data_IF_095145938212
#
_entry.id   IF_095145938212
#
_cell.length_a   1.000
_cell.length_b   1.000
_cell.length_c   1.000
_cell.angle_alpha   90.00
_cell.angle_beta   90.00
_cell.angle_gamma   90.00
#
_symmetry.space_group_name_H-M   'P 1'
#
loop_
_entity.id
_entity.type
_entity.pdbx_description
1 polymer ?
#
# COMPACT_ATOMS: atom_id res chain seq x y z
N UNK A 1 15.77 -40.52 -50.84
CA UNK A 1 16.16 -40.76 -49.37
C UNK A 1 15.45 -40.34 -47.87
N UNK A 2 14.86 -41.12 -47.51
CA UNK A 2 13.89 -40.24 -46.72
C UNK A 2 14.50 -39.82 -45.12
N UNK A 3 14.11 -38.98 -45.09
CA UNK A 3 14.58 -37.90 -43.69
C UNK A 3 13.61 -38.55 -42.72
N UNK A 4 14.09 -39.17 -42.00
CA UNK A 4 12.82 -39.30 -40.18
C UNK A 4 13.25 -38.39 -39.35
N UNK A 5 12.23 -37.48 -38.97
CA UNK A 5 12.31 -36.26 -38.06
C UNK A 5 11.77 -37.15 -37.07
N UNK A 6 12.63 -37.24 -35.79
CA UNK A 6 12.70 -37.90 -34.62
C UNK A 6 12.24 -36.76 -33.41
N UNK A 7 10.87 -37.29 -33.00
CA UNK A 7 10.10 -35.91 -32.14
C UNK A 7 10.84 -36.08 -30.97
N UNK A 8 11.26 -35.05 -29.97
CA UNK A 8 11.86 -35.33 -28.76
C UNK A 8 10.38 -35.32 -28.05
N UNK A 9 10.95 -36.51 -26.91
CA UNK A 9 9.31 -36.77 -25.80
C UNK A 9 9.64 -35.75 -25.03
N UNK A 10 8.39 -35.04 -24.79
CA UNK A 10 7.95 -34.39 -23.96
C UNK A 10 8.61 -34.46 -22.32
N UNK A 11 9.54 -34.01 -21.40
CA UNK A 11 10.00 -34.52 -20.13
C UNK A 11 8.58 -34.57 -19.57
N UNK A 12 8.75 -36.02 -18.70
CA UNK A 12 7.70 -36.12 -17.55
C UNK A 12 8.14 -34.92 -16.60
N UNK A 13 6.92 -34.68 -15.76
CA UNK A 13 7.17 -33.80 -14.50
C UNK A 13 8.13 -34.31 -13.44
N UNK A 14 8.81 -34.18 -13.03
CA UNK A 14 9.90 -34.48 -11.73
C UNK A 14 8.83 -34.81 -10.47
N UNK A 15 9.00 -36.33 -10.50
CA UNK A 15 8.32 -37.17 -8.73
C UNK A 15 8.35 -36.04 -7.87
N UNK A 16 9.42 -34.97 -7.29
CA UNK A 16 10.05 -34.26 -6.34
C UNK A 16 8.71 -33.68 -6.30
N UNK A 17 7.98 -32.74 -7.58
CA UNK A 17 6.92 -31.80 -7.50
C UNK A 17 5.62 -32.21 -6.95
N UNK A 18 5.14 -33.34 -7.17
CA UNK A 18 4.38 -34.26 -6.64
C UNK A 18 4.50 -34.67 -4.92
N UNK A 19 5.74 -34.75 -4.52
CA UNK A 19 5.77 -34.86 -3.00
C UNK A 19 6.18 -33.39 -2.50
N UNK A 20 6.16 -32.31 -2.72
CA UNK A 20 6.32 -30.47 -2.50
C UNK A 20 4.73 -30.29 -2.72
N UNK A 21 4.53 -30.55 -3.23
CA UNK A 21 2.40 -30.48 -3.35
C UNK A 21 1.89 -31.33 -2.65
N UNK A 22 2.33 -32.17 -2.01
CA UNK A 22 1.30 -33.33 -1.06
C UNK A 22 1.54 -32.31 0.23
N UNK A 23 2.89 -32.43 0.50
CA UNK A 23 3.55 -31.76 2.04
C UNK A 23 2.57 -30.44 2.08
N UNK A 24 2.68 -29.47 1.16
CA UNK A 24 1.89 -27.85 0.72
C UNK A 24 0.09 -28.29 1.17
N UNK A 25 -0.59 -29.26 0.80
CA UNK A 25 -1.80 -29.78 0.71
C UNK A 25 -1.46 -30.11 2.42
N UNK A 26 -0.96 -30.71 3.09
CA UNK A 26 -0.69 -31.05 4.09
C UNK A 26 -0.90 -30.50 5.21
N UNK A 27 0.26 -29.59 4.82
CA UNK A 27 0.01 -28.49 5.57
C UNK A 27 -0.88 -27.20 6.05
N UNK A 28 -1.46 -26.74 4.89
CA UNK A 28 -2.75 -25.91 4.64
C UNK A 28 -3.71 -26.56 5.26
N UNK A 29 -4.57 -28.12 5.44
CA UNK A 29 -5.16 -29.18 6.08
C UNK A 29 -4.98 -29.00 7.81
N UNK A 30 -3.93 -28.74 7.79
CA UNK A 30 -3.41 -28.62 9.54
C UNK A 30 -3.50 -27.47 10.07
N UNK A 31 -3.03 -26.05 9.27
CA UNK A 31 -2.99 -24.99 9.60
C UNK A 31 -4.28 -24.81 9.91
N UNK A 32 -5.64 -25.22 8.82
CA UNK A 32 -7.27 -24.86 8.89
C UNK A 32 -7.82 -25.78 10.44
N UNK A 33 -7.27 -26.67 10.55
CA UNK A 33 -7.73 -27.87 12.10
C UNK A 33 -6.94 -27.12 13.12
N UNK A 34 -6.02 -26.34 13.38
CA UNK A 34 -5.13 -25.88 14.67
C UNK A 34 -5.72 -24.91 14.71
N UNK A 35 -6.35 -23.96 14.05
CA UNK A 35 -6.61 -22.59 13.64
C UNK A 35 -7.56 -22.42 15.09
N UNK A 36 -7.50 -21.87 16.32
CA UNK A 36 -7.98 -21.51 17.35
C UNK A 36 -9.64 -20.56 16.95
N UNK A 37 -10.66 -20.85 17.43
CA UNK A 37 -12.02 -19.91 16.98
C UNK A 37 -12.04 -19.21 17.74
N UNK A 38 -12.63 -18.01 17.16
CA UNK A 38 -12.43 -16.77 17.24
C UNK A 38 -13.75 -16.47 18.70
N UNK A 39 -14.41 -17.62 19.00
CA UNK A 39 -16.14 -17.43 19.18
C UNK A 39 -15.97 -17.43 20.50
N UNK A 40 -14.44 -17.86 21.05
CA UNK A 40 -14.42 -18.02 22.77
C UNK A 40 -14.08 -16.85 23.58
N UNK A 41 -13.84 -15.55 22.88
CA UNK A 41 -13.40 -14.25 24.13
C UNK A 41 -14.57 -14.22 24.90
N UNK A 42 -14.41 -14.76 26.17
CA UNK A 42 -15.74 -14.57 27.11
C UNK A 42 -16.06 -12.92 27.71
N UNK A 43 -17.32 -13.02 27.25
CA UNK A 43 -18.13 -11.39 27.52
C UNK A 43 -17.78 -10.67 28.45
N UNK A 44 -16.72 -10.07 28.87
CA UNK A 44 -16.51 -8.94 30.30
C UNK A 44 -18.06 -8.36 30.68
N UNK A 45 -18.88 -8.45 31.36
CA UNK A 45 -19.81 -7.33 31.74
C UNK A 45 -19.03 -6.22 32.59
N UNK A 46 -19.09 -5.17 32.54
CA UNK A 46 -18.39 -3.87 33.08
C UNK A 46 -19.98 -3.40 33.93
N UNK A 47 -19.96 -3.72 35.12
CA UNK A 47 -21.25 -3.31 36.27
C UNK A 47 -21.13 -1.75 36.32
N UNK A 48 -22.30 -1.01 36.07
CA UNK A 48 -22.37 0.50 36.27
C UNK A 48 -22.26 0.29 37.88
N UNK A 49 -21.93 1.90 38.00
CA UNK A 49 -22.00 2.68 39.56
C UNK A 49 -21.54 3.78 39.51
N UNK A 50 -21.44 5.43 40.06
CA UNK A 50 -22.02 6.47 39.75
C UNK A 50 -21.24 7.58 40.21
N UNK A 51 -21.98 8.89 39.72
CA UNK A 51 -20.94 9.99 39.33
C UNK A 51 -21.50 10.47 41.07
N UNK A 52 -19.97 11.50 41.43
CA UNK A 52 -21.14 13.08 41.97
C UNK A 52 -20.76 14.30 41.29
N UNK A 53 -21.40 15.08 41.22
CA UNK A 53 -21.06 16.89 40.75
C UNK A 53 -21.05 17.58 42.48
N UNK A 54 -20.75 18.67 42.43
CA UNK A 54 -20.18 19.79 41.56
C UNK A 54 -19.67 20.38 42.83
N UNK A 55 -18.33 21.16 42.44
CA UNK A 55 -18.01 22.60 43.83
C UNK A 55 -17.64 23.43 42.34
N UNK A 56 -18.28 24.71 43.24
CA UNK A 56 -17.99 25.87 42.62
C UNK A 56 -17.19 26.81 43.53
N UNK A 57 -16.51 27.45 42.70
CA UNK A 57 -15.29 28.82 42.79
C UNK A 57 -14.57 29.64 42.01
N UNK A 58 -16.08 30.39 41.69
CA UNK A 58 -15.60 31.96 41.69
C UNK A 58 -14.02 32.52 40.61
N UNK A 59 -14.04 33.28 39.93
CA UNK A 59 -13.30 34.01 39.78
C UNK A 59 -13.25 35.55 40.41
N UNK A 60 -12.40 36.37 40.62
CA UNK A 60 -11.83 36.86 39.28
C UNK A 60 -10.80 37.63 39.13
N UNK A 61 -10.09 38.30 38.35
CA UNK A 61 -8.87 39.28 38.12
C UNK A 61 -8.52 38.90 36.78
N UNK A 62 -8.94 40.08 35.70
CA UNK A 62 -7.91 41.03 34.17
C UNK A 62 -7.75 41.94 35.05
N UNK A 63 -6.48 42.67 34.45
CA UNK A 63 -6.66 43.44 33.46
C UNK A 63 -5.56 43.30 32.47
N UNK A 64 -6.00 43.24 30.79
CA UNK A 64 -4.88 44.13 29.59
C UNK A 64 -3.41 43.49 29.52
N UNK A 65 -2.95 43.60 28.40
CA UNK A 65 -2.85 44.54 26.98
C UNK A 65 -2.09 43.64 26.01
N UNK A 66 -2.53 43.93 24.82
CA UNK A 66 -1.56 44.10 23.72
C UNK A 66 0.20 43.45 23.40
N UNK A 67 0.54 42.57 22.31
CA UNK A 67 0.72 42.89 21.16
C UNK A 67 0.62 42.25 20.26
N UNK A 68 0.13 42.89 19.72
CA UNK A 68 0.80 42.28 17.62
C UNK A 68 2.15 41.92 17.37
N UNK A 69 2.24 41.07 16.79
CA UNK A 69 3.52 40.74 16.40
C UNK A 69 2.70 40.15 14.58
N UNK A 70 3.14 40.73 13.82
CA UNK A 70 3.44 40.30 12.46
C UNK A 70 3.90 39.18 11.81
N UNK A 71 3.51 38.05 10.67
CA UNK A 71 4.62 37.54 10.44
C UNK A 71 5.35 37.91 9.34
N UNK A 72 6.91 37.29 9.35
CA UNK A 72 7.95 37.61 8.27
C UNK A 72 7.44 37.47 6.91
N UNK A 73 7.76 38.23 5.98
CA UNK A 73 7.44 37.60 5.01
C UNK A 73 8.27 36.03 3.92
N UNK A 74 7.33 35.98 2.90
CA UNK A 74 7.72 34.65 2.36
C UNK A 74 8.87 34.53 1.66
N UNK A 75 9.78 33.46 1.56
CA UNK A 75 10.79 33.22 0.75
C UNK A 75 10.38 31.61 0.21
N UNK A 76 10.34 32.07 -1.08
CA UNK A 76 9.90 30.67 -2.25
C UNK A 76 10.63 29.90 -1.82
N UNK A 77 10.28 28.52 -1.42
CA UNK A 77 11.07 27.12 -1.42
C UNK A 77 9.70 25.98 -1.04
N UNK A 78 9.41 25.26 -1.96
CA UNK A 78 8.62 24.56 -2.15
C UNK A 78 7.73 23.72 -1.07
N UNK A 79 6.63 23.64 -2.21
CA UNK A 79 5.17 23.24 -1.46
C UNK A 79 5.08 22.20 -0.67
N UNK A 80 5.27 22.48 0.96
CA UNK A 80 4.83 21.83 1.94
C UNK A 80 3.51 21.65 1.92
N UNK A 81 3.07 20.55 0.96
CA UNK A 81 1.16 20.33 1.45
C UNK A 81 0.62 20.50 3.04
N UNK A 82 0.25 21.17 3.37
CA UNK A 82 -0.24 20.90 4.81
C UNK A 82 -1.37 19.86 4.75
N UNK A 83 -0.77 19.19 5.66
CA UNK A 83 -2.08 18.04 5.85
C UNK A 83 -3.26 18.34 6.04
N UNK A 84 -4.24 18.41 5.34
CA UNK A 84 -5.84 18.79 6.27
C UNK A 84 -6.20 17.45 7.03
N UNK A 85 -6.35 17.92 8.16
CA UNK A 85 -6.61 17.15 9.27
C UNK A 85 -8.24 16.70 8.84
N UNK A 86 -8.43 15.94 8.59
CA UNK A 86 -9.67 15.01 8.32
C UNK A 86 -10.18 13.86 9.90
N UNK A 87 -11.29 14.50 10.31
CA UNK A 87 -11.26 13.85 11.26
C UNK A 87 -12.70 12.22 10.51
N UNK A 88 -11.40 11.21 10.09
CA UNK A 88 -12.28 10.29 9.28
C UNK A 88 -11.19 9.25 10.12
N UNK A 89 -11.82 8.07 10.57
CA UNK A 89 -11.68 7.13 11.50
C UNK A 89 -9.93 6.57 11.45
N UNK A 90 -9.30 6.48 12.32
CA UNK A 90 -7.74 5.62 11.60
C UNK A 90 -8.03 4.00 10.86
N UNK A 91 -9.07 4.24 10.65
CA UNK A 91 -9.39 2.58 9.37
C UNK A 91 -8.50 2.32 8.23
N UNK A 92 -8.78 4.10 7.67
CA UNK A 92 -8.54 4.41 6.15
C UNK A 92 -7.14 5.44 6.09
N UNK A 93 -6.09 5.17 6.77
CA UNK A 93 -4.67 5.90 6.35
C UNK A 93 -4.35 5.30 5.29
N UNK A 94 -3.99 3.83 5.29
CA UNK A 94 -3.47 3.80 4.07
C UNK A 94 -4.08 4.01 3.03
N UNK A 95 -5.48 3.37 2.62
CA UNK A 95 -6.20 4.22 1.54
C UNK A 95 -5.81 5.64 1.05
N UNK A 96 -5.45 6.41 2.02
CA UNK A 96 -5.77 8.09 2.17
C UNK A 96 -4.17 8.16 1.16
N UNK A 97 -3.00 7.52 1.49
CA UNK A 97 -2.14 7.57 1.59
C UNK A 97 -1.34 7.17 -0.07
N UNK A 98 -2.10 5.94 -0.45
CA UNK A 98 -2.46 5.67 -1.65
C UNK A 98 -2.88 6.41 -2.79
N UNK A 99 -3.92 6.73 -2.68
CA UNK A 99 -4.67 7.93 -3.16
C UNK A 99 -3.92 9.36 -3.46
N UNK A 100 -2.91 9.71 -2.07
CA UNK A 100 -2.06 10.44 -2.24
C UNK A 100 -0.60 10.00 -3.38
N UNK A 101 -0.53 9.22 -3.88
CA UNK A 101 0.80 8.73 -3.98
C UNK A 101 0.00 8.62 -6.34
N UNK A 102 -1.39 7.95 -6.19
CA UNK A 102 -1.59 8.15 -7.59
C UNK A 102 -1.64 9.08 -8.35
N UNK A 103 -1.62 10.40 -7.96
CA UNK A 103 -1.20 11.51 -9.23
C UNK A 103 0.44 11.34 -9.38
N UNK A 104 1.34 11.03 -8.48
CA UNK A 104 2.68 10.79 -9.13
C UNK A 104 2.91 9.37 -9.71
N UNK A 105 2.10 8.67 -9.50
CA UNK A 105 2.45 7.31 -10.23
C UNK A 105 2.02 7.52 -11.32
N UNK A 106 1.38 8.09 -11.74
CA UNK A 106 0.57 8.41 -13.01
C UNK A 106 1.21 9.07 -14.27
N UNK A 107 1.66 10.18 -13.03
CA UNK A 107 2.40 11.32 -14.03
C UNK A 107 4.14 10.94 -14.02
N UNK A 108 4.66 9.40 -13.27
CA UNK A 108 5.34 8.84 -14.00
C UNK A 108 5.28 7.63 -15.10
N UNK A 109 4.19 7.18 -15.31
CA UNK A 109 3.87 6.60 -16.01
C UNK A 109 3.77 7.46 -17.11
N UNK A 110 3.02 8.35 -17.43
CA UNK A 110 2.59 9.66 -18.82
C UNK A 110 3.89 10.27 -18.57
N UNK A 111 5.22 9.79 -18.09
CA UNK A 111 6.32 10.49 -18.59
C UNK A 111 7.01 10.37 -20.86
N UNK A 112 7.83 11.18 -21.05
CA UNK A 112 7.71 11.19 -22.22
C UNK A 112 8.50 10.06 -22.97
N UNK A 113 9.41 9.39 -21.72
CA UNK A 113 10.31 8.42 -22.30
C UNK A 113 9.43 6.94 -22.21
N UNK A 114 8.42 7.07 -21.24
CA UNK A 114 7.55 5.99 -20.58
C UNK A 114 6.04 5.53 -21.57
N UNK A 115 5.35 6.81 -22.16
CA UNK A 115 4.15 6.81 -22.00
C UNK A 115 3.88 6.15 -23.37
N UNK A 116 4.66 6.08 -24.17
CA UNK A 116 4.72 5.53 -25.31
C UNK A 116 4.49 3.63 -25.40
N UNK A 117 5.43 3.28 -24.31
CA UNK A 117 5.17 1.88 -23.70
C UNK A 117 3.96 0.84 -23.71
N UNK A 118 3.44 0.25 -24.66
CA UNK A 118 2.26 -0.67 -24.28
C UNK A 118 1.89 -1.25 -23.00
N UNK A 119 2.81 -1.82 -22.41
CA UNK A 119 3.12 -2.34 -21.46
C UNK A 119 2.91 -0.88 -19.92
N UNK A 120 3.46 -0.25 -19.95
CA UNK A 120 3.29 0.52 -18.68
C UNK A 120 2.37 1.33 -19.19
N UNK A 121 1.62 1.46 -20.30
CA UNK A 121 0.06 2.51 -20.32
C UNK A 121 -0.93 1.57 -20.10
N UNK A 122 -1.21 0.34 -20.31
CA UNK A 122 -2.09 -0.87 -19.56
C UNK A 122 -1.77 -1.47 -18.07
N UNK A 123 -0.42 -1.06 -17.37
CA UNK A 123 -0.34 -1.35 -16.23
C UNK A 123 -0.97 0.01 -15.07
N UNK A 124 -1.08 1.44 -15.85
CA UNK A 124 -1.50 2.48 -15.67
C UNK A 124 -2.75 2.54 -15.40
N UNK A 125 -3.42 1.73 -16.73
CA UNK A 125 -4.99 2.05 -16.68
C UNK A 125 -5.65 0.82 -15.81
N UNK A 126 -4.79 -0.22 -15.48
CA UNK A 126 -5.27 -1.24 -14.13
C UNK A 126 -4.79 -0.63 -12.64
N UNK A 127 -3.86 0.35 -12.92
CA UNK A 127 -3.59 1.15 -11.48
C UNK A 127 -4.81 2.48 -11.18
N UNK A 128 -5.83 2.94 -12.20
CA UNK A 128 -6.18 3.55 -12.01
C UNK A 128 -7.85 3.11 -12.16
N UNK A 129 -8.10 1.97 -12.60
CA UNK A 129 -9.34 1.14 -12.30
C UNK A 129 -9.28 0.48 -10.78
N UNK A 130 -8.24 -0.28 -10.26
CA UNK A 130 -8.04 -0.53 -9.39
C UNK A 130 -8.41 0.45 -7.78
N UNK A 131 -7.59 1.50 -8.50
CA UNK A 131 -8.35 2.46 -6.91
C UNK A 131 -9.43 3.56 -7.23
N UNK A 132 -10.19 3.32 -8.24
CA UNK A 132 -11.31 4.05 -8.83
C UNK A 132 -12.43 3.68 -7.65
N UNK A 133 -12.45 2.56 -6.99
CA UNK A 133 -13.43 1.96 -6.21
C UNK A 133 -13.23 2.71 -4.52
N UNK A 134 -11.89 2.79 -4.63
CA UNK A 134 -11.08 3.01 -3.57
C UNK A 134 -11.38 4.58 -3.28
N UNK A 135 -10.76 5.49 -4.40
CA UNK A 135 -11.61 7.01 -4.35
C UNK A 135 -13.04 7.46 -4.08
N UNK A 136 -13.72 6.83 -4.54
CA UNK A 136 -15.40 6.62 -4.71
C UNK A 136 -15.55 6.55 -3.11
N UNK A 137 -14.50 6.24 -2.48
CA UNK A 137 -14.79 6.16 -0.60
C UNK A 137 -15.91 4.98 -0.39
N UNK A 138 -15.77 3.56 -1.52
CA UNK A 138 -16.94 2.62 -0.84
C UNK A 138 -16.58 1.80 0.46
N UNK A 139 -16.68 1.36 1.38
CA UNK A 139 -16.67 1.19 2.76
C UNK A 139 -15.84 0.18 2.93
N UNK A 140 -16.05 -1.07 1.61
CA UNK A 140 -15.93 -2.51 1.18
C UNK A 140 -14.65 -2.77 0.40
N UNK A 141 -13.99 -1.27 -0.22
CA UNK A 141 -13.23 -1.41 -1.32
C UNK A 141 -12.03 -2.15 -0.36
N UNK A 142 -11.43 -3.10 -0.92
CA UNK A 142 -10.27 -3.32 -0.53
C UNK A 142 -8.65 -2.62 -1.44
N UNK A 143 -8.08 -2.33 -0.58
CA UNK A 143 -6.89 -1.77 -0.76
C UNK A 143 -5.83 -2.67 -1.38
N UNK A 144 -5.83 -4.10 -1.48
CA UNK A 144 -5.36 -4.93 -1.92
C UNK A 144 -5.10 -4.62 -3.30
N UNK A 145 -5.90 -4.65 -4.46
CA UNK A 145 -6.31 -4.70 -5.97
C UNK A 145 -5.27 -3.66 -5.87
N UNK A 146 -5.23 -1.71 -5.51
CA UNK A 146 -4.67 -0.62 -5.75
C UNK A 146 -3.16 -1.13 -5.30
N UNK A 147 -2.37 -1.51 -4.41
CA UNK A 147 -1.16 -1.72 -3.93
C UNK A 147 -0.60 -3.04 -5.28
N UNK A 148 -1.25 -4.00 -5.50
CA UNK A 148 -0.80 -4.79 -6.16
C UNK A 148 -0.19 -4.03 -7.79
N UNK A 149 -1.33 -3.29 -8.30
CA UNK A 149 -1.25 -2.83 -9.38
C UNK A 149 -0.35 -1.28 -9.44
N UNK A 150 -0.27 -1.07 -8.43
CA UNK A 150 1.38 -0.08 -8.33
C UNK A 150 2.33 -0.78 -8.27
N UNK A 151 2.10 -1.98 -7.44
CA UNK A 151 3.74 -2.65 -7.88
C UNK A 151 3.92 -3.20 -8.72
N UNK A 152 2.77 -3.66 -9.81
CA UNK A 152 3.24 -3.94 -11.21
C UNK A 152 3.33 -2.80 -11.97
N UNK A 153 2.82 -1.42 -12.10
CA UNK A 153 3.33 -0.60 -12.67
C UNK A 153 4.62 0.01 -12.57
N UNK A 154 5.14 0.24 -10.95
CA UNK A 154 6.46 0.29 -10.68
C UNK A 154 7.23 -0.78 -11.32
N UNK A 155 7.21 -1.77 -11.40
CA UNK A 155 7.45 -2.85 -12.06
C UNK A 155 8.04 -2.85 -13.61
N UNK A 156 6.55 -2.67 -14.39
CA UNK A 156 7.37 -2.29 -15.82
C UNK A 156 8.15 -1.09 -16.20
N UNK A 157 8.08 0.02 -15.26
CA UNK A 157 8.74 1.22 -15.28
C UNK A 157 9.87 0.97 -14.63
N UNK A 158 10.18 0.04 -14.08
CA UNK A 158 11.52 -0.29 -13.95
C UNK A 158 12.19 -1.27 -14.85
N UNK A 159 11.40 -2.26 -15.64
CA UNK A 159 12.17 -2.99 -16.76
C UNK A 159 12.51 -2.15 -17.91
N UNK A 160 11.22 -0.90 -17.69
CA UNK A 160 11.92 0.10 -19.44
C UNK A 160 13.19 0.43 -19.33
N UNK A 161 12.88 1.11 -17.83
CA UNK A 161 13.83 2.38 -17.67
C UNK A 161 15.01 2.51 -16.76
N UNK A 162 14.86 1.56 -15.52
CA UNK A 162 15.64 1.74 -14.55
C UNK A 162 15.98 0.06 -13.83
N UNK A 163 17.21 -0.65 -14.84
CA UNK A 163 17.48 -2.43 -14.12
C UNK A 163 18.12 -2.27 -13.85
N UNK A 164 18.55 -1.16 -12.67
CA UNK A 164 19.76 -1.29 -11.56
C UNK A 164 18.51 -1.48 -10.41
N UNK A 165 17.38 -0.80 -10.55
CA UNK A 165 16.05 -1.40 -9.34
C UNK A 165 15.08 -2.80 -9.59
N UNK A 166 16.07 -3.63 -9.93
CA UNK A 166 15.25 -4.79 -10.29
C UNK A 166 15.10 -5.63 -9.13
N UNK A 167 15.48 -5.30 -8.36
CA UNK A 167 15.81 -6.60 -6.77
C UNK A 167 14.91 -5.41 -5.69
N UNK A 168 14.71 -4.58 -6.09
CA UNK A 168 13.65 -3.63 -5.22
C UNK A 168 12.36 -3.69 -5.73
N UNK A 169 12.21 -3.21 -6.97
CA UNK A 169 10.91 -3.42 -7.57
C UNK A 169 10.33 -4.97 -7.59
N UNK A 170 11.10 -6.31 -7.61
CA UNK A 170 10.66 -7.72 -7.84
C UNK A 170 10.46 -7.91 -6.29
N UNK A 171 11.02 -7.05 -4.90
CA UNK A 171 10.76 -7.29 -3.83
C UNK A 171 9.31 -6.62 -3.29
N UNK A 172 9.30 -5.46 -4.01
CA UNK A 172 7.84 -4.94 -3.74
C UNK A 172 6.63 -6.03 -4.28
N UNK A 173 6.65 -6.01 -5.51
CA UNK A 173 5.76 -6.91 -6.13
C UNK A 173 5.31 -8.27 -5.29
N UNK A 174 6.53 -9.08 -4.78
CA UNK A 174 6.29 -10.03 -4.01
C UNK A 174 5.96 -9.23 -2.66
N UNK A 175 5.77 -8.50 -1.93
CA UNK A 175 5.38 -8.20 -0.41
C UNK A 175 3.67 -7.62 -0.91
N UNK A 176 3.39 -7.13 -2.22
CA UNK A 176 2.10 -6.91 -2.50
C UNK A 176 1.14 -8.13 -2.57
N UNK A 177 1.95 -9.51 -3.24
CA UNK A 177 1.19 -10.36 -2.96
C UNK A 177 0.57 -10.71 -2.01
N UNK A 178 1.41 -10.73 -0.42
CA UNK A 178 1.44 -11.31 0.80
C UNK A 178 0.44 -10.32 1.43
N UNK A 179 0.06 -9.18 1.37
CA UNK A 179 -0.63 -8.19 1.77
C UNK A 179 -2.01 -8.98 2.29
N UNK A 180 -2.46 -8.71 3.36
CA UNK A 180 -4.18 -8.95 3.12
C UNK A 180 -4.93 -8.11 2.51
N UNK A 181 -4.75 -6.44 2.62
CA UNK A 181 -5.10 -5.49 2.15
C UNK A 181 -6.62 -4.70 2.38
N UNK A 182 -6.30 -5.47 3.93
CA UNK A 182 -7.64 -5.04 5.04
C UNK A 182 -6.93 -4.19 6.19
N UNK A 183 -7.49 -3.66 6.91
CA UNK A 183 -7.28 -2.87 7.64
C UNK A 183 -7.95 -2.70 9.56
N UNK A 184 -7.86 -4.18 9.16
CA UNK A 184 -8.91 -4.67 10.40
C UNK A 184 -8.19 -4.62 11.68
N UNK A 185 -7.04 -4.96 11.71
CA UNK A 185 -6.33 -4.93 12.72
C UNK A 185 -4.73 -4.20 12.62
N UNK A 186 -4.40 -3.64 13.81
CA UNK A 186 -3.07 -2.72 14.28
C UNK A 186 -1.79 -3.36 13.06
N UNK A 187 -1.79 -5.03 13.16
CA UNK A 187 -0.85 -5.49 12.63
C UNK A 187 -0.71 -5.11 11.06
N UNK A 188 -1.81 -5.37 10.39
CA UNK A 188 -2.52 -5.29 9.06
C UNK A 188 -1.93 -3.56 8.40
N UNK A 189 -2.72 -2.53 9.51
CA UNK A 189 -2.11 -1.45 9.13
C UNK A 189 -1.23 -0.91 9.18
N UNK A 190 0.05 -1.44 10.02
CA UNK A 190 1.36 -1.28 10.29
C UNK A 190 1.93 -2.19 9.07
N UNK A 191 1.49 -3.18 8.07
CA UNK A 191 1.85 -3.46 7.39
C UNK A 191 1.63 -3.05 5.69
N UNK A 192 0.58 -2.76 5.90
CA UNK A 192 -0.08 -1.53 4.88
C UNK A 192 0.85 -0.32 4.72
N UNK A 193 1.21 0.38 5.62
CA UNK A 193 1.99 1.62 5.75
C UNK A 193 3.17 1.44 5.59
N UNK A 194 4.19 0.40 6.36
CA UNK A 194 5.60 0.16 5.66
C UNK A 194 5.68 -0.24 4.16
N UNK A 195 4.45 -1.12 3.60
CA UNK A 195 4.83 -1.15 2.48
C UNK A 195 4.26 -0.29 1.46
N UNK A 196 3.58 1.09 1.58
CA UNK A 196 3.73 2.19 1.14
C UNK A 196 4.76 2.93 1.30
N UNK A 197 5.52 3.15 2.57
CA UNK A 197 6.43 3.69 2.65
C UNK A 197 7.94 3.34 1.24
N UNK A 198 7.74 2.04 1.73
CA UNK A 198 8.60 1.06 0.87
C UNK A 198 8.61 1.88 -1.04
N UNK A 199 7.00 1.57 -0.83
CA UNK A 199 6.92 2.11 -2.64
C UNK A 199 7.13 3.89 -2.85
N UNK A 200 6.74 4.43 -2.00
CA UNK A 200 7.26 6.03 -1.97
C UNK A 200 8.39 6.21 -2.04
N UNK A 201 9.16 5.68 -1.10
CA UNK A 201 10.87 5.46 -1.57
C UNK A 201 11.22 4.70 -3.22
N UNK A 202 11.17 4.26 -3.31
CA UNK A 202 11.18 3.43 -4.88
C UNK A 202 10.21 4.44 -5.81
N UNK A 203 9.54 4.74 -5.71
CA UNK A 203 9.00 5.95 -6.60
C UNK A 203 9.78 7.11 -6.59
N UNK A 204 9.83 7.53 -5.73
CA UNK A 204 11.07 8.76 -5.47
C UNK A 204 12.59 8.88 -6.39
N UNK A 205 12.69 7.93 -6.22
CA UNK A 205 14.03 7.35 -6.93
C UNK A 205 13.97 6.75 -8.54
N UNK A 206 12.96 6.77 -8.72
CA UNK A 206 12.03 6.35 -10.13
C UNK A 206 11.48 7.85 -10.73
N UNK A 207 11.81 8.90 -9.84
CA UNK A 207 10.58 10.24 -10.56
C UNK A 207 12.45 11.30 -11.17
N UNK A 208 13.12 10.18 -10.74
CA UNK A 208 14.37 11.35 -11.72
C UNK A 208 14.78 10.70 -13.30
N UNK A 209 15.37 10.83 -14.07
CA UNK A 209 15.58 10.69 -15.36
C UNK A 209 16.50 9.50 -14.67
N UNK A 210 16.91 8.27 -15.69
CA UNK A 210 17.49 6.74 -15.55
C UNK A 210 18.59 7.42 -15.79
N UNK A 211 19.17 8.74 -16.51
CA UNK A 211 20.52 9.08 -16.63
C UNK A 211 21.20 9.92 -15.53
N UNK A 212 20.21 10.13 -14.96
CA UNK A 212 20.34 11.04 -13.93
C UNK A 212 20.55 10.06 -12.16
N UNK A 213 20.42 8.48 -12.34
CA UNK A 213 20.24 7.90 -10.98
C UNK A 213 21.62 6.85 -11.23
N UNK A 214 22.91 7.11 -11.56
CA UNK A 214 23.92 6.74 -11.39
C UNK A 214 24.80 6.95 -10.58
#
# INVERSE_FOLDING_TARGET
MAELRIQPKKAAPSPWLLVGLAVLLLAAVAYFYLRPDPADEARATSTSAPAPAPADSLAPGSPAAEARATPPPATDSVGTQAAPTSPAGAGNAAATMLLQLSPTLTQLADRADLRDDAAIREQRDNFTSATARLAEGDPHASLRPGLVAAASLLLAVQQKAYPNLESEANSLVQKAGLLSGRNATAAEQAQNRAYLDQLATLLNTMSYPAADVL
#
